data_IF_497797168962
#
_entry.id   IF_497797168962
#
_cell.length_a   1.000
_cell.length_b   1.000
_cell.length_c   1.000
_cell.angle_alpha   90.00
_cell.angle_beta   90.00
_cell.angle_gamma   90.00
#
_symmetry.space_group_name_H-M   'P 1'
#
loop_
_entity.id
_entity.type
_entity.pdbx_description
1 polymer ?
#
# COMPACT_ATOMS: atom_id res chain seq x y z
N UNK A 1 -5.17 8.91 -17.09
CA UNK A 1 -4.56 9.29 -15.87
C UNK A 1 -2.82 9.63 -15.65
N UNK A 2 -2.72 10.66 -15.89
CA UNK A 2 -1.17 11.09 -15.71
C UNK A 2 0.08 10.60 -14.83
N UNK A 3 -0.87 11.01 -13.74
CA UNK A 3 -0.67 10.64 -12.29
C UNK A 3 -0.62 9.26 -11.54
N UNK A 4 -1.63 8.53 -11.98
CA UNK A 4 -1.14 6.61 -11.64
C UNK A 4 -0.45 6.39 -12.73
N UNK A 5 -0.04 6.52 -13.79
CA UNK A 5 1.17 6.09 -14.63
C UNK A 5 2.41 6.90 -14.40
N UNK A 6 2.57 7.84 -13.36
CA UNK A 6 3.39 8.37 -13.30
C UNK A 6 4.41 7.62 -11.80
N UNK A 7 3.52 6.70 -11.00
CA UNK A 7 3.49 5.84 -10.10
C UNK A 7 4.56 4.66 -10.09
N UNK A 8 4.01 4.64 -11.19
CA UNK A 8 5.10 2.61 -11.68
C UNK A 8 6.51 2.62 -11.89
N UNK A 9 7.29 3.72 -10.89
CA UNK A 9 8.79 3.62 -10.60
C UNK A 9 9.10 4.01 -9.67
N UNK A 10 9.47 3.60 -8.52
CA UNK A 10 9.72 3.56 -6.95
C UNK A 10 11.35 3.80 -7.05
N UNK A 11 11.51 4.64 -6.47
CA UNK A 11 12.82 5.82 -6.00
C UNK A 11 12.80 6.20 -4.97
N UNK A 12 13.96 6.06 -4.05
CA UNK A 12 14.10 7.31 -3.08
C UNK A 12 13.53 8.76 -2.51
N UNK A 13 13.49 9.16 -3.89
CA UNK A 13 12.87 10.43 -4.39
C UNK A 13 11.36 10.13 -3.85
N UNK A 14 11.01 9.13 -4.73
CA UNK A 14 9.19 9.06 -4.85
C UNK A 14 8.94 8.71 -3.26
N UNK A 15 9.30 7.48 -2.56
CA UNK A 15 9.15 7.13 -1.45
C UNK A 15 9.66 8.63 -0.54
N UNK A 16 10.29 9.50 -0.57
CA UNK A 16 9.93 10.65 0.58
C UNK A 16 8.82 11.17 0.25
N UNK A 17 8.56 11.71 -0.70
CA UNK A 17 7.28 12.35 -1.37
C UNK A 17 6.44 11.69 -0.99
N UNK A 18 6.14 10.31 -0.15
CA UNK A 18 5.35 9.81 -0.12
C UNK A 18 4.92 9.86 1.36
N UNK A 19 6.46 9.78 1.89
CA UNK A 19 6.55 10.12 3.66
C UNK A 19 6.30 11.29 3.89
N UNK A 20 6.60 12.07 3.34
CA UNK A 20 6.03 13.69 3.49
C UNK A 20 4.77 13.97 3.57
N UNK A 21 4.03 13.46 2.20
CA UNK A 21 2.60 13.22 2.29
C UNK A 21 1.76 13.25 3.51
N UNK A 22 2.57 11.60 3.92
CA UNK A 22 1.35 11.05 4.88
C UNK A 22 1.64 11.80 6.29
N UNK A 23 3.17 12.07 6.35
CA UNK A 23 3.26 12.99 7.58
C UNK A 23 2.60 14.71 7.68
N UNK A 24 2.71 14.85 7.02
CA UNK A 24 2.17 16.37 6.53
C UNK A 24 0.69 16.84 6.80
N UNK A 25 0.31 15.71 5.50
CA UNK A 25 -1.61 16.44 5.14
C UNK A 25 -2.13 15.60 6.40
N UNK A 26 -3.20 15.61 6.72
CA UNK A 26 -4.52 15.28 7.54
C UNK A 26 -4.76 14.26 6.75
N UNK A 27 -4.06 13.52 7.15
CA UNK A 27 -4.48 11.61 7.30
C UNK A 27 -5.57 11.94 8.23
N UNK A 28 -6.57 11.00 8.21
CA UNK A 28 -7.53 11.00 9.79
C UNK A 28 -7.21 11.04 10.91
N UNK A 29 -7.50 11.66 11.85
CA UNK A 29 -6.97 11.56 13.34
C UNK A 29 -6.53 10.57 14.01
N UNK A 30 -6.58 9.28 13.06
CA UNK A 30 -6.02 7.81 13.13
C UNK A 30 -5.05 7.74 13.23
N UNK A 31 -3.88 8.07 14.22
CA UNK A 31 -2.69 7.98 14.04
C UNK A 31 -2.09 6.42 13.99
N UNK A 32 -3.13 5.41 14.22
CA UNK A 32 -3.00 4.35 13.73
C UNK A 32 -2.57 3.92 12.69
N UNK A 33 -3.30 4.15 11.47
CA UNK A 33 -3.13 4.16 10.07
C UNK A 33 -2.36 5.33 9.51
N UNK A 34 -1.96 5.87 10.36
CA UNK A 34 -0.64 6.95 9.87
C UNK A 34 0.86 6.30 10.05
N UNK A 35 0.76 5.41 11.41
CA UNK A 35 1.68 4.78 11.63
C UNK A 35 2.46 3.90 10.71
N UNK A 36 1.08 2.80 11.04
CA UNK A 36 0.73 1.08 9.43
C UNK A 36 1.49 1.84 8.29
N UNK A 37 0.83 3.02 7.80
CA UNK A 37 1.04 3.42 6.22
C UNK A 37 3.00 3.70 6.51
N UNK A 38 3.44 4.22 7.45
CA UNK A 38 4.61 5.07 7.14
C UNK A 38 5.62 3.42 7.21
N UNK A 39 5.30 2.36 8.01
CA UNK A 39 5.55 0.95 8.20
C UNK A 39 5.74 0.47 7.18
N UNK A 40 4.78 0.15 6.40
CA UNK A 40 4.62 -0.15 5.17
C UNK A 40 5.57 0.46 4.35
N UNK A 41 5.66 1.84 4.21
CA UNK A 41 6.65 2.80 2.61
C UNK A 41 7.77 2.39 3.05
N UNK A 42 8.36 1.53 4.35
CA UNK A 42 9.78 1.69 4.90
C UNK A 42 10.03 0.01 4.25
N UNK A 43 9.07 -0.99 4.65
CA UNK A 43 9.37 -2.45 4.40
C UNK A 43 9.08 -2.69 2.88
N UNK A 44 7.99 -2.29 2.20
CA UNK A 44 6.95 -2.36 1.22
C UNK A 44 6.74 -1.34 0.54
N UNK A 45 7.48 0.12 -0.10
CA UNK A 45 7.25 0.49 -0.62
C UNK A 45 6.47 0.77 -1.94
N UNK A 46 6.70 -0.47 -3.06
CA UNK A 46 5.95 -1.03 -4.05
C UNK A 46 4.46 -1.39 -3.82
N UNK A 47 4.01 -1.59 -2.48
CA UNK A 47 2.56 -2.20 -2.01
C UNK A 47 1.70 -1.13 -1.85
N UNK A 48 2.45 0.38 -0.55
CA UNK A 48 2.36 1.30 -0.97
C UNK A 48 1.72 2.21 -1.92
N UNK A 49 2.54 2.18 -3.09
CA UNK A 49 2.27 2.73 -4.56
C UNK A 49 1.24 2.49 -4.78
N UNK A 50 1.43 0.15 -4.95
CA UNK A 50 0.01 -0.15 -5.31
C UNK A 50 -1.21 0.42 -5.03
N UNK A 51 -1.08 0.92 -3.73
CA UNK A 51 -2.80 0.99 -2.89
C UNK A 51 -2.07 2.38 -2.88
N UNK A 52 -1.92 3.19 -3.06
CA UNK A 52 -2.04 4.66 -3.83
C UNK A 52 -2.60 5.30 -5.06
N UNK A 53 -2.15 4.16 -6.17
CA UNK A 53 -2.72 4.11 -7.19
C UNK A 53 -3.98 3.35 -7.17
N UNK A 54 -4.27 2.53 -6.81
CA UNK A 54 -6.18 2.26 -6.55
C UNK A 54 -6.84 2.87 -5.78
N UNK A 55 -5.70 3.48 -5.29
CA UNK A 55 -6.79 4.63 -4.22
C UNK A 55 -7.59 6.04 -4.91
N UNK A 56 -6.47 6.41 -5.59
CA UNK A 56 -6.56 7.64 -6.63
C UNK A 56 -7.38 7.34 -7.85
N UNK A 57 -7.27 5.65 -8.46
CA UNK A 57 -8.58 5.12 -9.37
C UNK A 57 -9.84 5.16 -8.75
N UNK A 58 -10.05 4.73 -7.79
CA UNK A 58 -11.00 4.84 -6.92
C UNK A 58 -11.62 5.94 -6.64
N UNK A 59 -11.17 7.22 -6.56
CA UNK A 59 -11.84 8.05 -6.37
C UNK A 59 -11.86 8.97 -8.04
N UNK A 60 -11.11 8.54 -8.94
CA UNK A 60 -11.49 8.92 -10.47
C UNK A 60 -12.51 8.24 -10.77
N UNK A 61 -12.95 6.57 -10.46
CA UNK A 61 -14.40 6.19 -10.78
C UNK A 61 -15.69 6.42 -9.57
N UNK A 62 -15.24 7.56 -8.81
CA UNK A 62 -16.86 8.35 -8.00
C UNK A 62 -16.29 7.34 -6.65
N UNK A 63 -16.07 6.20 -6.88
CA UNK A 63 -16.08 4.88 -5.86
C UNK A 63 -15.63 5.76 -4.38
N UNK A 64 -14.85 6.60 -4.18
CA UNK A 64 -14.65 7.56 -3.06
C UNK A 64 -14.66 8.88 -3.48
N UNK A 65 -15.42 9.79 -2.54
CA UNK A 65 -15.74 11.45 -3.21
C UNK A 65 -14.86 12.27 -3.05
N UNK A 66 -13.79 11.76 -1.87
CA UNK A 66 -12.89 12.71 -1.85
C UNK A 66 -10.89 11.69 -1.25
N UNK A 67 -10.38 12.52 -2.50
CA UNK A 67 -8.92 12.25 -1.70
C UNK A 67 -8.34 12.35 -0.57
N UNK A 68 -9.29 13.26 0.31
CA UNK A 68 -8.66 13.65 1.53
C UNK A 68 -9.75 14.23 2.48
N UNK A 69 -9.55 13.47 3.48
CA UNK A 69 -8.85 13.16 4.41
C UNK A 69 -8.45 11.83 3.77
N UNK A 70 -7.16 11.12 3.93
CA UNK A 70 -6.79 9.92 3.73
C UNK A 70 -6.95 8.55 5.24
N UNK A 71 -8.39 8.12 4.97
CA UNK A 71 -9.32 7.29 6.30
C UNK A 71 -9.39 5.90 5.81
N UNK A 72 -9.57 5.31 6.67
CA UNK A 72 -9.76 3.81 6.71
C UNK A 72 -10.74 3.46 5.98
N UNK A 73 -11.92 4.40 5.60
CA UNK A 73 -13.13 4.06 5.07
C UNK A 73 -13.11 4.13 3.49
N UNK A 74 -12.26 4.86 3.06
CA UNK A 74 -11.97 5.48 1.56
C UNK A 74 -10.30 4.04 1.64
N UNK A 75 -9.83 3.93 2.14
CA UNK A 75 -8.79 2.73 1.69
C UNK A 75 -9.70 1.24 1.90
N UNK A 76 -10.66 1.06 2.43
CA UNK A 76 -11.06 -0.10 2.48
C UNK A 76 -12.25 -0.13 0.71
N UNK A 77 -12.52 1.25 0.44
CA UNK A 77 -13.50 1.19 -0.89
C UNK A 77 -12.36 0.97 -2.03
N UNK A 78 -11.20 1.47 -1.89
CA UNK A 78 -10.22 1.19 -2.89
C UNK A 78 -8.96 0.00 -2.84
N UNK A 79 -9.52 -0.77 -1.83
CA UNK A 79 -8.86 -2.07 -1.57
C UNK A 79 -9.37 -3.81 -3.07
N UNK A 80 -8.92 -3.82 -4.06
CA UNK A 80 -8.94 -4.58 -4.95
C UNK A 80 -9.14 -5.72 -4.85
N UNK A 81 -9.38 -6.30 -5.60
CA UNK A 81 -8.77 -7.96 -5.94
C UNK A 81 -7.18 -8.36 -6.01
N UNK A 82 -6.52 -7.41 -6.14
CA UNK A 82 -5.01 -7.30 -6.38
C UNK A 82 -4.21 -7.13 -4.57
N UNK A 83 -5.22 -6.18 -4.42
CA UNK A 83 -4.70 -5.76 -2.88
C UNK A 83 -5.15 -7.43 -1.87
N UNK A 84 -6.27 -7.09 -2.24
CA UNK A 84 -7.38 -8.40 -1.66
C UNK A 84 -5.82 -10.10 -1.35
N UNK A 85 -5.67 -10.58 -2.55
CA UNK A 85 -4.00 -11.50 -2.98
C UNK A 85 -3.32 -11.21 -1.96
N UNK A 86 -2.92 -9.57 -1.58
CA UNK A 86 -1.27 -9.54 -1.33
C UNK A 86 -1.64 -9.83 0.12
N UNK A 87 -2.94 -9.32 0.65
CA UNK A 87 -3.42 -9.57 1.96
C UNK A 87 -3.42 -10.79 2.80
N UNK A 88 -3.91 -11.79 1.74
CA UNK A 88 -4.04 -13.31 1.70
C UNK A 88 -2.32 -13.69 2.03
N UNK A 89 -1.50 -13.65 0.66
CA UNK A 89 -0.35 -14.13 1.00
C UNK A 89 0.16 -13.63 2.17
N UNK A 90 0.29 -11.92 2.56
CA UNK A 90 0.85 -11.04 4.00
C UNK A 90 0.25 -12.11 5.21
N UNK A 91 -0.83 -12.30 5.36
CA UNK A 91 -1.66 -13.23 6.72
C UNK A 91 -1.39 -14.47 6.88
N UNK A 92 -1.41 -15.24 5.51
CA UNK A 92 -0.60 -16.47 5.51
C UNK A 92 0.62 -17.07 5.81
N UNK A 93 1.18 -16.51 4.81
CA UNK A 93 2.78 -16.25 5.20
C UNK A 93 2.94 -16.15 6.61
N UNK A 94 2.15 -14.61 7.26
CA UNK A 94 2.26 -14.44 8.63
C UNK A 94 2.36 -15.62 9.84
N UNK A 95 1.52 -16.04 9.38
CA UNK A 95 1.03 -17.40 10.08
C UNK A 95 1.75 -18.63 10.27
N UNK A 96 2.95 -18.58 9.27
CA UNK A 96 3.62 -19.88 9.20
C UNK A 96 4.88 -20.11 10.19
N UNK A 97 5.06 -20.65 10.91
CA UNK A 97 6.39 -21.14 11.48
C UNK A 97 7.50 -20.86 10.57
N UNK A 98 8.75 -20.55 11.11
CA UNK A 98 10.27 -19.71 10.37
C UNK A 98 10.41 -21.33 9.98
N UNK A 99 10.26 -22.28 9.88
CA UNK A 99 11.06 -23.53 9.09
C UNK A 99 10.16 -23.27 7.87
N UNK A 100 8.40 -23.26 7.74
CA UNK A 100 7.73 -23.09 6.44
C UNK A 100 8.14 -22.04 6.02
N UNK A 101 8.37 -20.63 6.32
CA UNK A 101 8.56 -20.02 5.43
C UNK A 101 9.82 -19.73 4.84
N UNK A 102 10.87 -19.98 5.17
CA UNK A 102 12.32 -20.50 4.29
C UNK A 102 11.89 -21.07 2.70
N UNK A 103 10.83 -21.60 2.72
CA UNK A 103 10.84 -22.34 1.06
C UNK A 103 10.23 -21.33 0.16
N UNK A 104 9.09 -21.15 1.03
CA UNK A 104 8.36 -20.18 0.12
C UNK A 104 9.39 -18.39 -0.07
N UNK A 105 9.83 -18.30 1.01
CA UNK A 105 11.22 -16.85 0.63
C UNK A 105 12.24 -17.39 -0.43
N UNK A 106 12.81 -18.73 -0.68
CA UNK A 106 13.37 -19.05 -1.78
C UNK A 106 13.09 -19.50 -3.18
N UNK A 107 11.22 -19.74 -3.26
CA UNK A 107 10.58 -19.82 -4.32
C UNK A 107 10.32 -18.70 -4.55
N UNK A 108 9.90 -17.44 -3.89
CA UNK A 108 9.67 -16.39 -4.57
C UNK A 108 10.86 -15.65 -5.65
N UNK A 109 11.89 -15.86 -4.47
CA UNK A 109 13.39 -14.86 -4.56
C UNK A 109 14.04 -15.59 -6.23
N UNK A 110 13.18 -16.92 -6.46
CA UNK A 110 13.23 -17.57 -7.95
C UNK A 110 12.98 -16.91 -8.97
N UNK A 111 11.32 -16.68 -8.64
CA UNK A 111 10.13 -16.24 -9.90
C UNK A 111 10.55 -15.18 -9.93
N UNK A 112 10.70 -13.68 -8.74
CA UNK A 112 10.84 -12.29 -9.14
C UNK A 112 12.41 -11.78 -9.57
#
# INVERSE_FOLDING_TARGET
MLVAASLSEINKERIKIMADFFERNSISKDKDLKKSILTLLDVAPNFVSSLLKKYVESYSEGKITHLIPFDMDSVKKAFDETLMVQKELLEGFSSLSNVDREPIISFLKRVG
#
